data_IF_840420480337
#
_entry.id   IF_840420480337
#
_cell.length_a   1.000
_cell.length_b   1.000
_cell.length_c   1.000
_cell.angle_alpha   90.00
_cell.angle_beta   90.00
_cell.angle_gamma   90.00
#
_symmetry.space_group_name_H-M   'P 1'
#
loop_
_entity.id
_entity.type
_entity.pdbx_description
1 polymer ?
#
# COMPACT_ATOMS: atom_id res chain seq x y z
N UNK A 1 10.62 34.47 -4.12
CA UNK A 1 9.58 33.66 -3.84
C UNK A 1 9.80 32.59 -4.25
N UNK A 2 11.43 32.25 -4.77
CA UNK A 2 11.65 30.73 -5.67
C UNK A 2 12.32 29.73 -4.65
N UNK A 3 12.32 30.04 -3.17
CA UNK A 3 13.13 29.19 -2.51
C UNK A 3 12.56 28.26 -1.79
N UNK A 4 11.35 28.60 -1.35
CA UNK A 4 10.40 27.74 -0.89
C UNK A 4 9.84 26.02 -1.60
N UNK A 5 9.91 26.02 -2.93
CA UNK A 5 9.77 24.94 -3.39
C UNK A 5 10.68 24.11 -3.09
N UNK A 6 12.19 24.57 -3.68
CA UNK A 6 13.15 23.72 -3.37
C UNK A 6 13.39 23.40 -2.16
N UNK A 7 12.99 23.87 -1.07
CA UNK A 7 13.32 23.47 0.45
C UNK A 7 11.90 22.34 0.59
N UNK A 8 10.54 22.32 0.35
CA UNK A 8 9.64 21.70 0.19
C UNK A 8 10.21 20.22 -0.47
N UNK A 9 10.65 20.21 -1.59
CA UNK A 9 11.28 19.10 -2.62
C UNK A 9 12.19 18.59 -1.81
N UNK A 10 13.04 18.97 -0.93
CA UNK A 10 14.59 18.38 -0.21
C UNK A 10 13.82 18.10 1.30
N UNK A 11 12.50 18.45 1.28
CA UNK A 11 11.80 17.90 2.42
C UNK A 11 11.14 16.47 2.44
N UNK A 12 10.33 16.32 1.42
CA UNK A 12 9.98 15.37 0.48
C UNK A 12 10.60 13.89 0.12
N UNK A 13 12.32 14.68 -0.47
CA UNK A 13 13.15 14.24 -0.70
C UNK A 13 13.77 12.84 0.62
N UNK A 14 13.74 13.53 1.64
CA UNK A 14 14.47 12.90 2.62
C UNK A 14 12.90 12.07 3.76
N UNK A 15 12.04 12.73 3.74
CA UNK A 15 10.36 11.20 4.08
C UNK A 15 10.46 10.04 3.60
N UNK A 16 10.52 9.37 4.75
CA UNK A 16 10.65 8.02 4.12
C UNK A 16 9.43 7.25 5.09
N UNK A 17 8.95 6.11 4.95
CA UNK A 17 7.30 5.70 4.90
C UNK A 17 7.74 4.66 5.89
N UNK A 18 7.33 4.50 6.88
CA UNK A 18 7.26 3.27 8.07
C UNK A 18 5.98 3.01 8.06
N UNK A 19 5.64 1.44 7.99
CA UNK A 19 4.91 0.77 9.13
C UNK A 19 4.97 0.32 10.34
N UNK A 20 4.53 0.96 11.50
CA UNK A 20 4.67 0.44 12.79
C UNK A 20 3.05 -0.29 13.42
N UNK A 21 3.43 -1.46 13.63
CA UNK A 21 2.25 -2.41 13.52
C UNK A 21 2.62 -2.51 15.38
N UNK A 22 1.86 -2.87 16.31
CA UNK A 22 2.02 -2.82 17.60
C UNK A 22 0.74 -4.02 18.05
N UNK A 23 0.79 -4.35 19.30
CA UNK A 23 -0.12 -5.28 19.81
C UNK A 23 -0.29 -4.68 21.51
N UNK A 24 -1.47 -4.57 21.86
CA UNK A 24 -2.14 -3.82 23.19
C UNK A 24 -2.37 -5.00 23.66
N UNK A 25 -2.34 -4.91 25.22
CA UNK A 25 -2.25 -5.79 26.13
C UNK A 25 -4.14 -6.63 25.84
N UNK A 26 -4.55 -7.90 26.17
CA UNK A 26 -6.08 -7.40 25.96
C UNK A 26 -6.73 -7.30 27.20
N UNK A 27 -6.10 -7.09 28.37
CA UNK A 27 -6.90 -6.60 29.40
C UNK A 27 -7.11 -4.99 29.12
N UNK A 28 -6.28 -4.25 28.68
CA UNK A 28 -6.53 -2.96 27.91
C UNK A 28 -7.91 -2.51 27.68
N UNK A 29 -8.61 -1.60 28.70
CA UNK A 29 -9.87 -1.24 28.01
C UNK A 29 -9.77 -0.40 26.87
N UNK A 30 -10.81 -0.50 25.92
CA UNK A 30 -10.60 0.02 24.97
C UNK A 30 -10.49 1.70 24.94
N UNK A 31 -10.85 2.70 26.20
CA UNK A 31 -10.64 3.95 26.40
C UNK A 31 -9.08 4.23 26.18
N UNK A 32 -8.11 2.92 27.24
CA UNK A 32 -7.10 3.22 27.45
C UNK A 32 -6.24 2.85 26.02
N UNK A 33 -6.56 1.90 25.07
CA UNK A 33 -6.16 1.53 24.12
C UNK A 33 -6.02 2.92 23.23
N UNK A 34 -7.41 3.68 22.68
CA UNK A 34 -7.73 5.05 21.92
C UNK A 34 -6.45 5.91 22.94
N UNK A 35 -6.42 6.39 24.24
CA UNK A 35 -5.53 6.81 24.70
C UNK A 35 -4.20 6.59 24.41
N UNK A 36 -3.48 5.49 24.35
CA UNK A 36 -2.42 4.96 23.97
C UNK A 36 -1.63 5.40 22.45
N UNK A 37 -2.95 4.88 21.96
CA UNK A 37 -3.08 5.33 20.31
C UNK A 37 -2.58 6.85 20.02
N UNK A 38 -3.20 7.70 20.81
CA UNK A 38 -3.37 9.21 20.56
C UNK A 38 -2.50 9.67 21.01
N UNK A 39 -1.66 9.04 22.36
CA UNK A 39 -0.39 9.53 22.99
C UNK A 39 0.43 9.16 21.93
N UNK A 40 0.90 8.29 21.72
CA UNK A 40 1.90 7.69 20.38
C UNK A 40 1.56 8.55 19.15
N UNK A 41 0.84 9.10 18.78
CA UNK A 41 0.60 9.78 17.81
C UNK A 41 0.84 10.84 18.02
N UNK A 42 1.04 11.41 18.96
CA UNK A 42 1.00 13.42 19.86
C UNK A 42 2.77 13.33 19.72
N UNK A 43 3.27 12.29 20.39
CA UNK A 43 5.10 12.01 19.79
C UNK A 43 5.35 11.81 18.46
N UNK A 44 5.03 11.51 17.97
CA UNK A 44 5.13 11.30 16.15
C UNK A 44 4.94 12.87 15.81
N UNK A 45 4.09 13.25 16.06
CA UNK A 45 3.23 14.85 15.53
C UNK A 45 4.61 15.52 16.04
N UNK A 46 4.61 15.96 17.94
CA UNK A 46 5.85 16.45 18.11
C UNK A 46 7.11 16.54 17.86
N UNK A 47 7.85 15.56 16.86
CA UNK A 47 9.02 15.56 16.45
C UNK A 47 9.18 16.01 15.20
N UNK A 48 7.86 16.19 14.05
CA UNK A 48 7.96 16.63 12.92
C UNK A 48 7.42 16.16 12.27
N UNK A 49 6.81 14.05 12.54
CA UNK A 49 6.47 13.36 12.02
C UNK A 49 5.24 13.13 11.71
N UNK A 50 4.38 12.78 10.60
CA UNK A 50 2.84 12.86 10.19
C UNK A 50 2.63 11.75 9.93
N UNK A 51 1.43 11.22 10.71
CA UNK A 51 0.90 9.76 10.45
C UNK A 51 -0.13 9.91 9.67
N UNK A 52 -0.07 9.50 8.48
CA UNK A 52 -0.95 9.23 7.16
C UNK A 52 -2.18 8.29 7.22
N UNK A 53 -1.76 7.18 8.49
CA UNK A 53 -2.93 6.11 8.53
C UNK A 53 -3.32 5.97 10.02
N UNK A 54 -3.95 5.27 11.10
CA UNK A 54 -4.11 4.88 12.13
C UNK A 54 -5.46 3.66 11.86
N UNK A 55 -5.53 2.32 11.91
CA UNK A 55 -5.95 1.76 11.70
C UNK A 55 -6.09 0.55 13.14
N UNK A 56 -7.29 0.68 13.68
CA UNK A 56 -7.23 -0.07 14.86
C UNK A 56 -8.02 -1.44 13.71
N UNK A 57 -7.11 -2.42 13.98
CA UNK A 57 -7.49 -3.95 13.82
C UNK A 57 -8.06 -4.75 14.53
N UNK A 58 -8.87 -4.09 15.79
CA UNK A 58 -9.06 -5.22 17.06
C UNK A 58 -8.33 -6.23 17.51
N UNK A 59 -9.24 -6.74 18.59
CA UNK A 59 -8.60 -8.17 18.95
C UNK A 59 -8.59 -9.38 18.16
N UNK A 60 -7.18 -9.75 18.16
CA UNK A 60 -6.91 -10.93 17.57
C UNK A 60 -6.10 -11.96 18.10
N UNK A 61 -6.39 -13.09 17.56
CA UNK A 61 -5.98 -13.96 18.82
C UNK A 61 -4.08 -14.37 18.07
N UNK A 62 -3.28 -14.27 19.10
CA UNK A 62 -1.68 -14.35 18.27
C UNK A 62 -1.37 -15.61 18.12
N UNK A 63 -0.40 -15.45 17.21
CA UNK A 63 0.00 -16.85 16.28
C UNK A 63 0.75 -17.70 17.73
N UNK A 64 0.94 -16.98 18.66
CA UNK A 64 2.03 -17.87 19.75
C UNK A 64 2.03 -16.96 20.73
N UNK A 65 1.52 -17.75 22.16
CA UNK A 65 1.47 -16.96 23.36
C UNK A 65 3.14 -15.60 23.28
N UNK A 66 3.03 -14.78 24.19
CA UNK A 66 2.99 -13.73 24.43
C UNK A 66 3.28 -13.67 26.08
N UNK A 67 3.97 -14.07 26.94
CA UNK A 67 3.83 -14.20 28.37
C UNK A 67 2.97 -15.29 28.48
N UNK A 68 1.75 -14.97 29.35
CA UNK A 68 0.37 -15.24 29.64
C UNK A 68 -0.74 -15.06 28.77
N UNK A 69 -0.38 -14.32 27.54
CA UNK A 69 -1.80 -14.03 26.45
C UNK A 69 -1.37 -14.66 25.16
N UNK A 70 -2.39 -14.75 24.92
CA UNK A 70 -3.20 -15.78 23.64
C UNK A 70 -3.90 -15.03 23.25
N UNK A 71 -4.56 -13.60 23.16
CA UNK A 71 -4.89 -12.58 22.46
C UNK A 71 -4.32 -11.41 22.67
N UNK A 72 -4.27 -10.08 21.94
CA UNK A 72 -4.05 -9.14 21.44
C UNK A 72 -4.42 -7.83 20.48
N UNK A 73 -4.87 -6.54 21.20
CA UNK A 73 -5.02 -5.57 20.17
C UNK A 73 -4.21 -5.14 19.40
N UNK A 74 -4.23 -5.58 18.41
CA UNK A 74 -3.80 -4.76 17.34
C UNK A 74 -3.68 -3.45 16.61
N UNK A 75 -3.02 -3.02 16.56
CA UNK A 75 -3.05 -1.54 16.17
C UNK A 75 -1.59 -0.99 14.81
N UNK A 76 -2.21 -0.62 13.45
CA UNK A 76 -1.17 0.13 12.53
C UNK A 76 -1.42 1.19 12.43
N UNK A 77 -0.02 2.21 12.38
CA UNK A 77 0.13 3.23 12.07
C UNK A 77 0.83 3.30 10.80
N UNK A 78 0.79 4.28 9.97
CA UNK A 78 1.41 4.32 8.57
C UNK A 78 2.09 5.95 9.05
N UNK A 79 3.29 6.31 8.84
CA UNK A 79 4.25 7.36 9.49
C UNK A 79 5.06 7.63 8.35
N UNK A 80 4.72 8.79 7.92
CA UNK A 80 5.96 9.71 7.24
C UNK A 80 7.00 10.77 8.13
N UNK A 81 8.36 10.25 7.71
CA UNK A 81 9.41 10.87 9.12
C UNK A 81 10.73 10.72 8.57
N UNK A 82 11.54 11.21 9.14
CA UNK A 82 12.99 11.59 9.08
C UNK A 82 13.67 9.72 9.86
N UNK A 83 12.90 9.62 10.55
CA UNK A 83 13.19 8.15 11.09
C UNK A 83 13.72 8.61 12.77
N UNK A 84 13.84 9.70 13.08
CA UNK A 84 13.99 9.54 14.37
C UNK A 84 12.58 10.00 15.26
N UNK A 85 11.26 10.17 14.57
CA UNK A 85 9.99 10.17 15.39
C UNK A 85 9.60 8.44 15.47
N UNK A 86 10.69 7.84 14.64
CA UNK A 86 10.09 6.30 14.69
C UNK A 86 11.29 5.69 16.18
N UNK A 87 12.44 6.41 15.95
CA UNK A 87 13.31 5.75 17.04
C UNK A 87 12.83 6.41 18.96
N UNK A 88 12.00 7.32 19.03
CA UNK A 88 11.13 7.67 19.99
C UNK A 88 10.15 7.21 20.50
N UNK A 89 9.30 6.88 19.02
CA UNK A 89 8.15 6.02 19.05
C UNK A 89 8.53 4.83 19.83
N UNK A 90 9.81 4.00 18.98
CA UNK A 90 9.98 2.37 19.76
C UNK A 90 10.38 3.03 21.23
N UNK A 91 11.03 3.68 21.14
CA UNK A 91 11.65 3.71 23.07
C UNK A 91 10.34 4.00 24.01
N UNK A 92 9.21 4.74 23.96
CA UNK A 92 7.90 5.05 24.53
C UNK A 92 7.23 3.24 24.33
N UNK A 93 7.29 2.79 23.42
CA UNK A 93 6.44 1.22 23.59
C UNK A 93 7.14 0.22 23.89
N UNK A 94 8.65 0.36 24.57
CA UNK A 94 9.29 -0.80 24.67
C UNK A 94 9.32 -0.23 26.11
N UNK A 95 8.64 0.43 26.76
CA UNK A 95 8.90 1.05 28.37
C UNK A 95 7.43 1.31 28.71
N UNK A 96 6.54 0.95 27.78
CA UNK A 96 5.01 0.82 28.45
C UNK A 96 4.97 -0.68 28.06
N UNK A 97 4.01 -0.71 29.44
CA UNK A 97 3.86 -2.43 29.61
C UNK A 97 2.49 -3.09 29.25
N UNK A 98 1.99 -1.37 28.75
CA UNK A 98 0.83 -1.90 28.18
C UNK A 98 0.58 -2.69 26.35
N UNK A 99 1.57 -2.28 25.83
CA UNK A 99 1.97 -2.62 24.71
C UNK A 99 3.18 -3.79 24.88
N UNK A 100 2.49 -5.60 24.20
CA UNK A 100 3.07 -6.69 24.84
C UNK A 100 4.07 -6.82 23.23
N UNK A 101 4.13 -6.45 22.28
CA UNK A 101 4.97 -6.32 21.27
C UNK A 101 4.73 -4.92 20.03
N UNK A 102 6.24 -5.01 19.48
CA UNK A 102 5.83 -3.86 18.16
C UNK A 102 7.03 -4.53 17.31
N UNK A 103 6.63 -4.17 15.81
CA UNK A 103 7.40 -4.18 14.79
C UNK A 103 7.15 -2.91 13.52
N UNK A 104 8.40 -2.67 13.33
CA UNK A 104 8.27 -1.24 12.38
C UNK A 104 9.15 -1.89 10.92
N UNK A 105 8.62 -1.64 9.93
CA UNK A 105 9.06 -1.80 8.74
C UNK A 105 9.20 -0.41 7.73
N UNK A 106 10.31 -0.27 6.98
CA UNK A 106 10.50 0.56 6.21
C UNK A 106 9.64 0.45 4.86
N UNK A 107 8.87 1.16 4.21
CA UNK A 107 8.27 0.27 3.12
C UNK A 107 8.38 1.25 1.92
N UNK A 108 8.80 2.41 2.00
CA UNK A 108 9.17 3.84 0.70
C UNK A 108 9.83 3.00 -0.05
N UNK A 109 10.66 1.97 -0.29
CA UNK A 109 11.38 1.51 -1.43
C UNK A 109 10.95 0.53 -2.12
N UNK A 110 9.87 -0.16 -1.38
CA UNK A 110 8.91 -1.41 -1.46
C UNK A 110 8.06 -0.68 -2.81
N UNK A 111 7.27 0.52 -1.83
CA UNK A 111 6.39 1.18 -2.69
C UNK A 111 6.83 1.69 -4.21
N UNK A 112 7.84 2.57 -3.98
CA UNK A 112 8.51 2.92 -4.96
C UNK A 112 8.98 2.34 -6.07
N UNK A 113 9.09 0.61 -5.95
CA UNK A 113 9.52 -0.89 -6.38
C UNK A 113 8.17 -0.71 -7.48
N UNK A 114 7.40 -1.18 -6.59
CA UNK A 114 5.52 -1.15 -6.52
C UNK A 114 5.42 -0.57 -7.97
N UNK A 115 4.92 0.56 -7.65
CA UNK A 115 4.68 2.12 -8.72
C UNK A 115 5.64 1.85 -10.04
N UNK A 116 6.98 1.72 -9.83
CA UNK A 116 7.95 1.25 -11.10
C UNK A 116 6.99 0.10 -12.10
N UNK A 117 6.68 -0.92 -10.79
CA UNK A 117 6.92 -2.26 -11.92
C UNK A 117 4.92 -2.02 -12.40
N UNK A 118 4.34 -1.34 -11.44
CA UNK A 118 2.63 -0.82 -12.14
C UNK A 118 2.81 -0.09 -13.63
N UNK A 119 3.64 1.18 -13.55
CA UNK A 119 4.11 1.96 -14.65
C UNK A 119 4.19 1.27 -15.79
N UNK A 120 5.29 0.08 -15.77
CA UNK A 120 5.95 -0.61 -16.71
C UNK A 120 5.18 -1.76 -17.15
N UNK A 121 4.55 -2.32 -16.39
CA UNK A 121 3.05 -2.88 -16.92
C UNK A 121 2.20 -2.34 -17.98
N UNK A 122 1.41 -0.87 -17.60
CA UNK A 122 0.64 -0.27 -17.58
C UNK A 122 0.90 0.35 -19.42
N UNK A 123 2.50 0.74 -19.81
CA UNK A 123 2.87 0.54 -21.00
C UNK A 123 3.45 -0.14 -21.78
N UNK A 124 3.56 -1.34 -21.25
CA UNK A 124 3.30 -2.57 -22.31
C UNK A 124 2.14 -2.82 -22.45
N UNK A 125 0.97 -2.67 -21.71
CA UNK A 125 -0.28 -3.17 -21.84
C UNK A 125 -0.43 -2.27 -23.06
N UNK A 126 -0.52 -0.81 -23.04
CA UNK A 126 -1.00 0.31 -24.23
C UNK A 126 -0.06 0.07 -25.60
N UNK A 127 0.92 -0.55 -25.05
CA UNK A 127 1.86 -1.16 -26.38
C UNK A 127 1.22 -2.06 -27.45
N UNK A 128 0.33 -3.04 -26.28
CA UNK A 128 0.10 -4.16 -26.98
C UNK A 128 -1.42 -4.42 -27.61
N UNK A 129 -2.45 -2.58 -27.04
CA UNK A 129 -3.47 -2.11 -27.80
C UNK A 129 -3.41 -1.62 -28.91
N UNK A 130 -2.22 -0.80 -29.04
CA UNK A 130 -1.82 -0.45 -30.01
C UNK A 130 -1.76 -0.89 -31.38
N UNK A 131 -1.20 -2.08 -30.91
CA UNK A 131 -0.34 -3.05 -32.39
C UNK A 131 -1.03 -3.51 -32.65
N UNK A 132 -2.70 -3.95 -32.30
CA UNK A 132 -3.48 -4.69 -33.06
C UNK A 132 -4.46 -4.50 -33.70
N UNK A 133 -4.12 -2.84 -33.75
CA UNK A 133 -5.39 -1.96 -34.42
C UNK A 133 -4.76 -1.95 -36.22
N UNK A 134 -3.63 -2.02 -36.18
CA UNK A 134 -2.81 -1.63 -37.88
C UNK A 134 -3.16 -3.29 -38.66
N UNK A 135 -3.64 -4.27 -38.26
CA UNK A 135 -3.88 -5.30 -39.07
C UNK A 135 -4.78 -5.66 -40.06
N UNK A 136 -5.77 -4.49 -40.29
CA UNK A 136 -7.04 -4.63 -40.77
C UNK A 136 -7.77 -3.74 -41.86
N UNK A 137 -6.87 -3.57 -43.23
CA UNK A 137 -6.92 -2.58 -43.92
C UNK A 137 -6.18 -2.87 -45.24
N UNK A 138 -5.93 -4.24 -45.56
CA UNK A 138 -5.47 -4.48 -47.30
C UNK A 138 -6.15 -5.77 -47.49
N UNK A 139 -7.27 -5.69 -48.46
CA UNK A 139 -7.29 -7.04 -49.29
C UNK A 139 -8.56 -7.12 -49.92
N UNK A 140 -9.15 -6.16 -50.49
CA UNK A 140 -9.05 -6.06 -52.07
C UNK A 140 -10.17 -7.10 -52.82
N UNK A 141 -10.62 -6.74 -53.50
CA UNK A 141 -11.93 -7.37 -54.35
C UNK A 141 -11.49 -8.47 -55.22
N UNK A 142 -12.55 -9.27 -55.12
CA UNK A 142 -12.87 -10.05 -56.48
C UNK A 142 -14.17 -11.17 -56.33
N UNK A 143 -15.08 -10.53 -57.41
CA UNK A 143 -16.13 -10.95 -57.37
C UNK A 143 -16.47 -12.27 -57.95
N UNK A 144 -16.58 -13.21 -57.74
CA UNK A 144 -16.88 -14.06 -58.80
C UNK A 144 -18.61 -14.99 -58.43
N UNK A 145 -19.16 -13.85 -59.82
CA UNK A 145 -21.02 -15.02 -59.64
C UNK A 145 -21.10 -16.83 -59.61
N UNK A 146 -22.17 -16.78 -59.37
CA UNK A 146 -22.50 -18.20 -59.32
C UNK A 146 -23.21 -18.52 -60.65
N UNK A 147 -22.42 -19.40 -61.09
CA UNK A 147 -23.20 -19.98 -62.14
C UNK A 147 -23.81 -21.36 -61.76
N UNK A 148 -25.09 -21.24 -62.35
CA UNK A 148 -26.09 -21.60 -62.79
C UNK A 148 -26.14 -22.77 -63.38
N UNK A 149 -26.13 -24.20 -63.27
CA UNK A 149 -26.84 -25.26 -64.17
C UNK A 149 -27.74 -26.19 -63.38
N UNK A 150 -28.87 -26.27 -63.20
CA UNK A 150 -30.12 -26.87 -64.16
C UNK A 150 -29.56 -28.16 -64.19
N UNK A 151 -30.26 -29.13 -64.03
CA UNK A 151 -31.04 -30.06 -63.97
C UNK A 151 -31.52 -31.37 -63.91
N UNK A 152 -31.87 -31.78 -63.73
CA UNK A 152 -32.70 -33.64 -64.35
C UNK A 152 -32.67 -34.77 -63.08
N UNK A 153 -33.45 -35.22 -63.22
CA UNK A 153 -34.66 -35.96 -63.43
C UNK A 153 -34.76 -36.79 -62.86
N UNK A 154 -35.62 -37.66 -62.41
CA UNK A 154 -35.92 -39.08 -62.95
C UNK A 154 -36.11 -40.48 -62.10
N UNK A 155 -37.01 -40.84 -61.95
CA UNK A 155 -37.94 -42.09 -61.25
C UNK A 155 -37.97 -42.56 -59.89
#
# INVERSE_FOLDING_TARGET
MKLDIQKEDEILAGQRIYEVMFIVDPETGADDVTRLSENLQQIITDLGGTVTKNEDMGRRTLAYQIGRKTEGHYILFEVEGSGREIAELERRMRVNDQVLRYITVRVDEDRQRAEKFKAKRARKAGRRSSSSGSAGARGGGAAVQPAVAEEDGDA
#
